data_IF_621817299064
#
_entry.id   IF_621817299064
#
_cell.length_a   1.000
_cell.length_b   1.000
_cell.length_c   1.000
_cell.angle_alpha   90.00
_cell.angle_beta   90.00
_cell.angle_gamma   90.00
#
_symmetry.space_group_name_H-M   'P 1'
#
loop_
_entity.id
_entity.type
_entity.pdbx_description
1 polymer ?
#
# COMPACT_ATOMS: atom_id res chain seq x y z
N UNK A 1 0.23 48.87 34.42
CA UNK A 1 -0.61 47.22 35.61
C UNK A 1 -1.15 47.11 34.23
N UNK A 2 -0.83 46.72 33.00
CA UNK A 2 -1.59 46.05 31.83
C UNK A 2 -2.37 44.64 32.14
N UNK A 3 -3.43 44.84 31.86
CA UNK A 3 -4.76 44.22 32.69
C UNK A 3 -4.33 42.62 32.24
N UNK A 4 -3.84 41.51 33.46
CA UNK A 4 -3.54 40.05 33.25
C UNK A 4 -4.54 39.23 33.34
N UNK A 5 -5.93 39.71 33.01
CA UNK A 5 -7.48 39.63 32.79
C UNK A 5 -7.57 39.11 31.27
N UNK A 6 -6.83 40.07 30.23
CA UNK A 6 -7.03 39.96 28.85
C UNK A 6 -6.47 38.73 28.10
N UNK A 7 -5.46 37.47 28.65
CA UNK A 7 -5.00 36.69 28.05
C UNK A 7 -5.73 35.33 28.47
N UNK A 8 -6.55 35.44 29.70
CA UNK A 8 -7.18 34.44 29.80
C UNK A 8 -8.08 33.60 28.94
N UNK A 9 -8.49 34.44 28.17
CA UNK A 9 -9.69 33.50 27.11
C UNK A 9 -8.79 32.93 25.66
N UNK A 10 -8.04 33.47 25.41
CA UNK A 10 -6.65 32.82 24.13
C UNK A 10 -6.78 31.53 24.66
N UNK A 11 -6.10 31.53 25.82
CA UNK A 11 -5.58 29.60 25.80
C UNK A 11 -6.72 28.79 26.56
N UNK A 12 -8.21 29.47 26.75
CA UNK A 12 -8.95 28.04 26.40
C UNK A 12 -9.35 27.60 24.60
N UNK A 13 -9.15 28.63 23.87
CA UNK A 13 -9.51 28.36 22.54
C UNK A 13 -8.59 27.05 21.79
N UNK A 14 -7.44 26.57 22.49
CA UNK A 14 -6.36 25.84 21.94
C UNK A 14 -6.59 24.20 22.40
N UNK A 15 -7.54 24.00 23.46
CA UNK A 15 -7.75 22.78 24.35
C UNK A 15 -8.83 22.06 22.93
N UNK A 16 -9.28 22.23 21.80
CA UNK A 16 -10.07 21.77 21.15
C UNK A 16 -9.08 20.80 19.84
N UNK A 17 -7.78 20.94 19.82
CA UNK A 17 -6.95 20.46 19.06
C UNK A 17 -6.65 18.78 19.10
N UNK A 18 -7.07 18.43 20.18
CA UNK A 18 -7.05 17.28 20.96
C UNK A 18 -8.41 16.15 20.42
N UNK A 19 -9.61 16.71 20.04
CA UNK A 19 -10.79 16.04 20.51
C UNK A 19 -10.67 14.62 19.26
N UNK A 20 -10.57 15.28 18.02
CA UNK A 20 -10.49 14.46 16.67
C UNK A 20 -8.96 14.41 16.20
N UNK A 21 -8.75 12.97 17.12
CA UNK A 21 -7.62 12.35 16.19
C UNK A 21 -8.67 11.17 15.49
N UNK A 22 -7.87 11.32 14.06
CA UNK A 22 -8.37 10.30 13.19
C UNK A 22 -7.90 8.61 13.49
N UNK A 23 -8.97 8.19 13.13
CA UNK A 23 -8.65 6.50 13.22
C UNK A 23 -7.05 6.26 12.81
N UNK A 24 -6.27 5.61 13.43
CA UNK A 24 -5.04 5.29 12.51
C UNK A 24 -4.96 4.97 11.52
N UNK A 25 -6.00 4.08 10.62
CA UNK A 25 -6.20 3.98 9.18
C UNK A 25 -7.53 3.59 9.27
N UNK A 26 -8.20 3.64 7.47
CA UNK A 26 -9.35 3.33 7.46
C UNK A 26 -9.24 1.38 7.33
N UNK A 27 -9.83 1.22 8.39
CA UNK A 27 -10.11 -0.53 8.81
C UNK A 27 -10.71 -1.05 7.83
N UNK A 28 -11.92 -0.50 7.28
CA UNK A 28 -13.06 -1.07 6.94
C UNK A 28 -12.58 -1.58 5.14
N UNK A 29 -11.61 -0.58 4.68
CA UNK A 29 -10.99 -0.79 3.31
C UNK A 29 -10.00 -2.06 3.24
N UNK A 30 -10.27 -2.36 1.60
CA UNK A 30 -9.10 -3.31 1.92
C UNK A 30 -7.52 -2.29 1.36
N UNK A 31 -6.35 -3.23 1.34
CA UNK A 31 -5.20 -2.49 1.19
C UNK A 31 -5.15 -1.64 0.47
N UNK A 32 -5.75 -1.73 -0.83
CA UNK A 32 -5.66 -1.26 -2.27
C UNK A 32 -6.60 -0.22 -2.34
N UNK A 33 -7.39 0.15 -1.65
CA UNK A 33 -8.41 1.05 -1.23
C UNK A 33 -8.06 1.84 0.23
N UNK A 34 -7.15 2.22 0.83
CA UNK A 34 -6.82 2.30 1.92
C UNK A 34 -6.24 3.79 1.64
N UNK A 35 -6.21 4.78 1.34
CA UNK A 35 -5.45 6.42 1.76
C UNK A 35 -4.91 7.21 2.45
N UNK A 36 -5.68 6.46 3.98
CA UNK A 36 -5.24 7.56 5.27
C UNK A 36 -4.82 6.47 6.42
N UNK A 37 -3.57 6.80 6.95
CA UNK A 37 -2.39 6.30 7.97
C UNK A 37 -1.90 7.72 8.73
N UNK A 38 -2.41 7.17 10.11
CA UNK A 38 -1.97 8.13 10.82
C UNK A 38 -1.34 7.22 12.28
N UNK A 39 -0.67 8.58 13.08
CA UNK A 39 0.36 7.62 13.93
C UNK A 39 1.21 5.81 13.93
N UNK A 40 2.08 5.88 14.85
CA UNK A 40 2.35 5.08 15.18
C UNK A 40 2.05 3.58 14.42
N UNK A 41 0.57 3.01 14.91
CA UNK A 41 0.05 2.08 14.42
C UNK A 41 -0.37 2.51 12.98
N UNK A 42 -0.43 3.31 12.16
CA UNK A 42 -0.92 3.62 10.65
C UNK A 42 0.32 3.71 9.98
N UNK A 43 1.41 3.63 10.31
CA UNK A 43 2.58 3.71 9.78
C UNK A 43 2.95 2.53 9.81
N UNK A 44 2.75 1.26 11.04
CA UNK A 44 2.77 -0.19 10.45
C UNK A 44 1.63 -0.69 9.58
N UNK A 45 0.57 -0.15 9.75
CA UNK A 45 -0.19 -0.54 8.20
C UNK A 45 0.14 -0.26 7.31
N UNK A 46 0.34 0.84 7.26
CA UNK A 46 1.07 1.43 5.31
C UNK A 46 1.86 0.43 5.22
N UNK A 47 3.15 0.00 5.86
CA UNK A 47 4.02 -0.68 5.53
C UNK A 47 3.43 -2.40 5.68
N UNK A 48 2.73 -2.72 5.92
CA UNK A 48 2.08 -3.73 5.70
C UNK A 48 1.04 -4.15 4.35
N UNK A 49 0.45 -3.05 4.27
CA UNK A 49 -0.27 -2.68 2.99
C UNK A 49 0.45 -2.34 1.46
N UNK A 50 1.82 -1.57 1.91
CA UNK A 50 2.69 -1.79 0.78
C UNK A 50 3.13 -3.64 0.54
N UNK A 51 3.56 -4.00 1.02
CA UNK A 51 4.40 -5.00 1.37
C UNK A 51 3.21 -6.20 0.45
N UNK A 52 1.49 -6.17 0.73
CA UNK A 52 0.54 -6.84 0.41
C UNK A 52 0.35 -6.72 -1.19
N UNK A 53 0.31 -5.17 -1.71
CA UNK A 53 0.70 -4.39 -2.78
C UNK A 53 1.41 -4.75 -3.88
N UNK A 54 3.28 -4.64 -3.15
CA UNK A 54 4.33 -5.20 -3.96
C UNK A 54 4.15 -6.79 -4.10
N UNK A 55 2.96 -8.09 -3.30
CA UNK A 55 3.26 -9.18 -3.44
C UNK A 55 2.27 -9.81 -4.68
N UNK A 56 0.85 -9.16 -4.19
CA UNK A 56 -0.14 -8.68 -5.25
C UNK A 56 0.48 -8.54 -6.95
N UNK A 57 0.80 -7.38 -6.91
CA UNK A 57 1.48 -6.71 -8.32
C UNK A 57 2.64 -7.97 -8.46
N UNK A 58 3.37 -8.59 -7.95
CA UNK A 58 4.15 -9.44 -8.63
C UNK A 58 3.14 -10.81 -9.00
N UNK A 59 2.40 -11.32 -7.99
CA UNK A 59 1.36 -12.18 -8.74
C UNK A 59 0.81 -12.35 -10.00
N UNK A 60 0.17 -10.91 -9.99
CA UNK A 60 -0.12 -10.31 -11.37
C UNK A 60 0.46 -10.61 -11.94
N UNK A 61 1.94 -10.12 -12.41
CA UNK A 61 2.69 -10.22 -13.17
C UNK A 61 3.30 -11.89 -13.47
N UNK A 62 3.35 -12.63 -12.71
CA UNK A 62 3.84 -13.91 -12.95
C UNK A 62 2.83 -14.51 -13.73
N UNK A 63 1.18 -14.12 -13.05
CA UNK A 63 0.20 -14.64 -14.20
C UNK A 63 -0.27 -14.42 -15.63
N UNK A 64 0.46 -12.81 -15.88
CA UNK A 64 0.64 -12.32 -17.01
C UNK A 64 1.63 -13.68 -18.28
N UNK A 65 2.33 -13.24 -17.61
CA UNK A 65 3.82 -14.25 -18.04
C UNK A 65 3.34 -15.45 -18.07
N UNK A 66 2.75 -15.89 -17.51
CA UNK A 66 2.28 -17.74 -18.09
C UNK A 66 1.28 -17.88 -19.16
N UNK A 67 0.41 -16.56 -19.14
CA UNK A 67 -0.49 -16.56 -19.77
C UNK A 67 0.54 -16.28 -21.44
N UNK A 68 1.18 -15.84 -21.26
CA UNK A 68 2.21 -14.87 -22.47
C UNK A 68 2.99 -16.13 -22.99
N UNK A 69 3.87 -17.23 -21.90
CA UNK A 69 4.07 -18.46 -22.26
C UNK A 69 2.89 -19.32 -23.33
N UNK A 70 2.27 -19.44 -22.57
CA UNK A 70 1.19 -20.48 -23.47
C UNK A 70 0.46 -20.11 -24.83
N UNK A 71 0.12 -18.97 -24.82
CA UNK A 71 0.02 -18.17 -26.73
C UNK A 71 1.33 -18.27 -27.14
N UNK A 72 2.93 -18.10 -26.80
CA UNK A 72 3.49 -17.70 -27.78
C UNK A 72 4.05 -19.65 -27.96
N UNK A 73 4.07 -20.67 -26.91
CA UNK A 73 4.07 -22.14 -27.33
C UNK A 73 2.57 -22.15 -28.42
N UNK A 74 1.48 -21.97 -28.30
CA UNK A 74 0.63 -22.03 -29.75
C UNK A 74 1.24 -21.49 -30.62
N UNK A 75 1.60 -20.40 -31.11
CA UNK A 75 2.02 -19.85 -31.76
C UNK A 75 3.64 -20.20 -32.46
N UNK A 76 3.96 -21.26 -31.72
CA UNK A 76 5.37 -22.08 -31.71
C UNK A 76 6.67 -20.73 -32.12
N UNK A 77 6.23 -19.64 -31.01
CA UNK A 77 7.36 -18.42 -31.39
C UNK A 77 8.56 -18.73 -30.55
N UNK A 78 9.82 -19.56 -30.31
CA UNK A 78 10.25 -20.06 -29.83
C UNK A 78 11.05 -18.33 -29.16
N UNK A 79 11.55 -17.72 -29.52
CA UNK A 79 12.15 -16.27 -29.02
C UNK A 79 11.33 -15.77 -27.70
N UNK A 80 9.75 -15.92 -28.03
CA UNK A 80 8.73 -15.19 -26.65
C UNK A 80 8.59 -16.46 -25.96
N UNK A 81 8.87 -17.83 -25.86
CA UNK A 81 8.81 -18.70 -25.01
C UNK A 81 10.05 -18.54 -24.13
N UNK A 82 11.27 -18.06 -24.60
CA UNK A 82 12.45 -18.55 -23.95
C UNK A 82 12.40 -17.08 -23.00
N UNK A 83 11.89 -15.68 -23.08
CA UNK A 83 11.73 -14.49 -22.56
C UNK A 83 10.48 -14.79 -21.87
N UNK A 84 9.34 -15.25 -21.93
CA UNK A 84 8.79 -15.49 -21.02
C UNK A 84 8.86 -16.41 -19.94
N UNK A 85 9.78 -17.68 -20.07
CA UNK A 85 10.48 -18.57 -18.87
C UNK A 85 11.24 -17.84 -18.29
N UNK A 86 12.14 -17.06 -18.93
CA UNK A 86 13.30 -16.17 -17.61
C UNK A 86 12.27 -15.45 -16.87
N UNK A 87 11.17 -14.77 -17.43
CA UNK A 87 10.26 -13.19 -16.69
C UNK A 87 9.44 -14.34 -15.36
N UNK A 88 9.53 -15.73 -15.91
CA UNK A 88 8.83 -16.35 -14.79
C UNK A 88 9.51 -16.62 -13.77
N UNK A 89 10.73 -17.32 -14.29
CA UNK A 89 11.69 -17.32 -13.53
C UNK A 89 11.72 -16.68 -12.32
N UNK A 90 12.59 -15.20 -12.76
CA UNK A 90 12.58 -14.27 -11.87
C UNK A 90 11.22 -13.49 -11.33
N UNK A 91 10.48 -13.17 -11.66
CA UNK A 91 8.99 -13.01 -10.99
C UNK A 91 7.69 -13.70 -10.22
N UNK A 92 7.79 -14.78 -10.42
CA UNK A 92 7.25 -15.83 -10.08
C UNK A 92 8.26 -16.37 -8.51
N UNK A 93 7.45 -15.22 -7.58
CA UNK A 93 7.69 -16.05 -6.03
C UNK A 93 7.53 -17.66 -5.96
N UNK A 94 8.56 -18.71 -5.93
CA UNK A 94 8.34 -19.61 -5.47
C UNK A 94 7.81 -19.71 -4.19
N UNK A 95 6.90 -19.98 -3.81
CA UNK A 95 5.93 -20.01 -2.19
C UNK A 95 7.09 -21.31 -1.39
N UNK A 96 7.69 -21.36 -0.77
CA UNK A 96 8.59 -22.04 0.16
C UNK A 96 7.86 -22.61 1.32
#
# INVERSE_FOLDING_TARGET
MFNIYLSLPLMILLTACGATQPPPYQKDRAPEDRDQYSGAEGLKQQQQDQTHLMNKELADKCTAAKLDLAMAEQESNAGEIHQQIELINSTCISEK
#
